data_IF_236797327413
#
_entry.id   IF_236797327413
#
_cell.length_a   1.000
_cell.length_b   1.000
_cell.length_c   1.000
_cell.angle_alpha   90.00
_cell.angle_beta   90.00
_cell.angle_gamma   90.00
#
_symmetry.space_group_name_H-M   'P 1'
#
loop_
_entity.id
_entity.type
_entity.pdbx_description
1 polymer ?
#
# COMPACT_ATOMS: atom_id res chain seq x y z
N UNK A 1 10.99 -0.38 4.32
CA UNK A 1 12.31 -0.63 5.06
C UNK A 1 12.72 -1.58 5.34
N UNK A 2 12.18 -2.45 6.42
CA UNK A 2 12.12 -3.80 7.26
C UNK A 2 12.69 -4.75 6.17
N UNK A 3 11.51 -4.81 5.10
CA UNK A 3 11.83 -6.27 3.87
C UNK A 3 13.03 -5.84 3.35
N UNK A 4 13.73 -5.07 2.91
CA UNK A 4 14.97 -4.38 2.10
C UNK A 4 16.31 -5.00 2.93
N UNK A 5 16.33 -4.54 4.37
CA UNK A 5 17.69 -5.08 5.48
C UNK A 5 17.13 -6.16 5.71
N UNK A 6 15.72 -7.06 5.33
CA UNK A 6 15.98 -8.43 5.82
C UNK A 6 16.42 -9.11 4.84
N UNK A 7 16.15 -8.87 3.42
CA UNK A 7 16.44 -9.66 2.17
C UNK A 7 18.31 -9.14 1.91
N UNK A 8 18.98 -8.18 2.31
CA UNK A 8 20.35 -7.99 2.61
C UNK A 8 21.13 -8.68 3.38
N UNK A 9 20.53 -8.78 4.38
CA UNK A 9 21.27 -10.01 5.58
C UNK A 9 20.90 -11.45 5.66
N UNK A 10 19.92 -11.71 5.14
CA UNK A 10 19.36 -12.87 4.92
C UNK A 10 19.86 -13.81 3.84
N UNK A 11 20.77 -14.75 3.92
CA UNK A 11 21.36 -15.44 3.24
C UNK A 11 20.67 -16.68 2.73
N UNK A 12 20.57 -17.46 1.28
CA UNK A 12 19.92 -18.56 0.71
C UNK A 12 20.63 -19.22 -0.12
N UNK A 13 20.86 -20.69 -0.74
CA UNK A 13 20.89 -21.45 -1.29
C UNK A 13 22.44 -21.27 -1.19
N UNK A 14 23.41 -20.57 -2.49
CA UNK A 14 24.68 -20.21 -2.40
C UNK A 14 25.03 -19.53 -1.89
N UNK A 15 24.61 -19.74 -0.70
CA UNK A 15 25.12 -17.98 0.08
C UNK A 15 24.78 -16.77 0.03
N UNK A 16 23.80 -16.70 -0.91
CA UNK A 16 23.74 -15.12 -1.45
C UNK A 16 22.64 -14.41 -0.76
N UNK A 17 23.04 -13.17 -0.85
CA UNK A 17 21.56 -12.83 -0.22
C UNK A 17 20.44 -12.86 -1.57
N UNK A 18 18.72 -12.86 -0.39
CA UNK A 18 17.66 -12.75 -0.99
C UNK A 18 17.83 -11.60 -1.72
N UNK A 19 18.12 -10.69 -1.93
CA UNK A 19 18.06 -9.39 -2.14
C UNK A 19 18.65 -10.01 -3.56
N UNK A 20 19.48 -10.63 -4.21
CA UNK A 20 20.06 -11.05 -5.45
C UNK A 20 19.26 -11.95 -6.36
N UNK A 21 18.15 -12.43 -6.09
CA UNK A 21 16.55 -12.79 -6.58
C UNK A 21 16.10 -12.49 -7.09
N UNK A 22 15.50 -12.23 -8.41
CA UNK A 22 15.11 -11.32 -9.47
C UNK A 22 13.61 -10.61 -8.49
N UNK A 23 12.57 -11.99 -8.04
CA UNK A 23 11.28 -12.04 -7.42
C UNK A 23 11.25 -11.34 -6.12
N UNK A 24 12.53 -10.85 -5.98
CA UNK A 24 13.01 -10.31 -4.45
C UNK A 24 12.77 -8.60 -4.94
N UNK A 25 13.58 -8.30 -5.59
CA UNK A 25 13.74 -7.09 -6.40
C UNK A 25 12.41 -6.41 -7.14
N UNK A 26 11.66 -7.40 -7.40
CA UNK A 26 10.60 -7.01 -7.99
C UNK A 26 9.70 -6.71 -7.14
N UNK A 27 9.36 -7.88 -6.40
CA UNK A 27 8.67 -7.01 -4.79
C UNK A 27 8.74 -5.94 -4.27
N UNK A 28 10.10 -5.62 -4.12
CA UNK A 28 10.90 -4.42 -3.53
C UNK A 28 10.91 -3.27 -4.64
N UNK A 29 11.02 -2.97 -5.77
CA UNK A 29 10.23 -2.21 -6.72
C UNK A 29 8.95 -2.00 -6.71
N UNK A 30 8.18 -2.83 -6.96
CA UNK A 30 6.89 -2.48 -7.24
C UNK A 30 6.09 -1.76 -5.98
N UNK A 31 6.74 -2.22 -4.24
CA UNK A 31 6.20 -1.67 -3.05
C UNK A 31 6.80 -0.03 -3.31
N UNK A 32 7.98 0.30 -3.84
CA UNK A 32 8.52 1.74 -3.80
C UNK A 32 7.64 2.55 -4.62
N UNK A 33 7.73 2.23 -5.76
CA UNK A 33 7.05 2.79 -6.91
C UNK A 33 5.47 3.12 -6.57
N UNK A 34 4.32 2.31 -5.64
CA UNK A 34 3.42 2.66 -4.83
C UNK A 34 3.44 3.27 -4.29
N UNK A 35 4.35 3.32 -3.35
CA UNK A 35 4.45 4.67 -2.08
C UNK A 35 5.05 6.13 -2.78
N UNK A 36 5.93 5.81 -3.75
CA UNK A 36 6.36 7.28 -4.08
C UNK A 36 5.36 7.56 -5.28
N UNK A 37 4.07 7.23 -5.60
CA UNK A 37 3.07 7.55 -6.24
C UNK A 37 1.84 8.11 -5.50
N UNK A 38 1.89 7.25 -4.19
CA UNK A 38 1.01 7.70 -2.72
C UNK A 38 1.41 8.78 -2.13
N UNK A 39 2.44 8.87 -1.98
CA UNK A 39 3.22 10.05 -1.13
C UNK A 39 2.75 11.47 -1.95
N UNK A 40 3.05 11.65 -3.69
CA UNK A 40 2.89 12.57 -3.68
C UNK A 40 2.03 13.22 -4.63
N UNK A 41 0.54 11.91 -4.47
CA UNK A 41 -1.07 12.61 -4.40
C UNK A 41 -1.41 12.70 -2.91
N UNK A 42 -0.45 12.40 -2.28
CA UNK A 42 -0.99 12.77 -0.70
C UNK A 42 -0.54 14.12 -0.46
N UNK A 43 0.63 14.70 -0.81
CA UNK A 43 1.16 16.00 -0.91
C UNK A 43 0.55 16.75 -1.59
N UNK A 44 0.20 16.56 -2.95
CA UNK A 44 -0.43 17.27 -3.86
C UNK A 44 -2.33 17.79 -3.31
N UNK A 45 -3.00 16.57 -2.74
CA UNK A 45 -4.11 16.58 -2.27
C UNK A 45 -4.02 17.78 -0.95
N UNK A 46 -3.38 17.30 0.03
CA UNK A 46 -2.61 18.21 0.97
C UNK A 46 -2.57 19.73 0.68
N UNK A 47 -1.63 19.98 -0.66
CA UNK A 47 -1.42 21.29 -0.80
C UNK A 47 -2.95 22.32 -1.77
N UNK A 48 -3.43 21.08 -2.11
CA UNK A 48 -4.62 21.99 -2.76
C UNK A 48 -5.80 22.08 -1.16
N UNK A 49 -5.74 21.65 -0.42
CA UNK A 49 -6.52 21.43 0.77
C UNK A 49 -6.15 22.81 1.61
N UNK A 50 -4.84 23.04 1.41
CA UNK A 50 -4.77 24.48 2.45
C UNK A 50 -5.06 25.46 1.48
N UNK A 51 -5.00 25.42 0.07
CA UNK A 51 -5.51 26.42 -1.44
C UNK A 51 -7.05 26.25 -1.10
N UNK A 52 -7.92 25.56 0.08
CA UNK A 52 -9.49 25.44 -0.24
C UNK A 52 -9.96 25.17 -1.76
N UNK A 53 -9.08 24.58 -2.39
CA UNK A 53 -9.10 23.79 -3.51
C UNK A 53 -9.52 22.11 -3.93
N UNK A 54 -9.39 21.45 -2.73
CA UNK A 54 -9.66 19.90 -2.15
C UNK A 54 -10.93 19.84 -2.81
N UNK A 55 -11.36 18.48 -3.51
CA UNK A 55 -12.84 18.36 -3.30
C UNK A 55 -12.74 16.76 -2.59
N UNK A 56 -14.00 16.18 -2.53
CA UNK A 56 -14.17 15.15 -1.70
C UNK A 56 -13.45 13.84 -2.44
N UNK A 57 -14.19 13.58 -4.08
CA UNK A 57 -13.62 12.91 -4.98
C UNK A 57 -12.03 12.54 -4.98
N UNK A 58 -10.97 14.21 -4.76
CA UNK A 58 -9.53 13.92 -4.61
C UNK A 58 -9.19 12.73 -3.35
N UNK A 59 -9.91 13.25 -2.41
CA UNK A 59 -9.39 12.62 -0.85
C UNK A 59 -9.82 11.45 -0.76
N UNK A 60 -10.87 10.63 -1.48
CA UNK A 60 -11.99 9.51 -2.06
C UNK A 60 -10.96 8.70 -2.99
N UNK A 61 -10.20 9.27 -3.99
CA UNK A 61 -9.25 8.73 -4.91
C UNK A 61 -7.92 8.69 -4.13
N UNK A 62 -7.23 9.04 -3.54
CA UNK A 62 -5.82 9.08 -1.98
C UNK A 62 -6.57 8.01 -1.63
N UNK A 63 -7.49 8.45 -0.55
CA UNK A 63 -7.62 7.04 0.42
C UNK A 63 -7.74 5.81 0.19
N UNK A 64 -8.32 5.48 -1.16
CA UNK A 64 -8.75 4.25 -1.82
C UNK A 64 -7.56 3.70 -2.32
N UNK A 65 -6.74 4.18 -3.05
CA UNK A 65 -5.59 3.65 -4.12
C UNK A 65 -4.70 3.93 -2.76
N UNK A 66 -3.86 4.51 -2.08
CA UNK A 66 -3.24 4.16 -1.02
C UNK A 66 -3.33 3.23 0.04
N UNK A 67 -4.51 3.20 0.55
CA UNK A 67 -4.59 2.04 1.61
C UNK A 67 -4.97 0.54 0.94
N UNK A 68 -5.04 0.69 -0.37
CA UNK A 68 -5.48 -0.83 -1.44
C UNK A 68 -3.53 -1.25 -1.32
N UNK A 69 -2.85 -0.17 -2.09
CA UNK A 69 -1.70 -0.74 -2.92
C UNK A 69 -0.58 -0.82 -1.08
N UNK A 70 -1.46 -0.10 -0.15
CA UNK A 70 -0.01 -0.29 0.99
C UNK A 70 -0.54 -2.06 1.53
N UNK A 71 -1.89 -2.26 1.50
CA UNK A 71 -1.80 -3.33 2.15
C UNK A 71 -1.77 -4.63 1.77
N UNK A 72 -2.13 -4.75 0.01
CA UNK A 72 -1.14 -5.27 -0.92
C UNK A 72 0.27 -5.02 -0.91
N UNK A 73 1.28 -4.52 -0.83
CA UNK A 73 1.85 -4.38 -0.78
C UNK A 73 2.84 -5.09 0.68
N UNK A 74 2.14 -4.45 1.71
CA UNK A 74 2.32 -5.35 2.80
C UNK A 74 2.23 -6.76 2.90
N UNK A 75 1.16 -7.51 1.96
CA UNK A 75 1.28 -8.82 1.65
C UNK A 75 2.12 -9.50 1.42
N UNK A 76 2.91 -8.82 -0.09
CA UNK A 76 3.71 -9.46 -0.91
C UNK A 76 4.89 -8.85 -0.44
N UNK A 77 5.41 -8.45 0.23
CA UNK A 77 6.48 -7.95 1.19
C UNK A 77 6.74 -9.30 2.08
N UNK A 78 5.68 -8.98 2.97
CA UNK A 78 5.59 -10.59 4.14
C UNK A 78 6.19 -11.58 3.87
N UNK A 79 5.78 -12.09 2.49
CA UNK A 79 6.83 -13.44 1.90
C UNK A 79 8.23 -13.51 2.11
N UNK A 80 8.76 -12.00 2.20
CA UNK A 80 10.43 -11.59 1.62
C UNK A 80 10.79 -12.45 3.20
N UNK A 81 10.03 -12.70 4.28
CA UNK A 81 10.76 -13.31 5.71
C UNK A 81 10.37 -14.65 5.71
N UNK A 82 9.20 -15.26 4.59
CA UNK A 82 9.06 -16.76 4.92
C UNK A 82 8.09 -17.15 5.92
N UNK A 83 8.99 -17.88 6.87
CA UNK A 83 8.18 -18.63 8.25
C UNK A 83 8.76 -17.45 9.43
N UNK A 84 9.90 -16.16 9.14
CA UNK A 84 9.48 -15.11 10.18
C UNK A 84 8.34 -14.46 10.27
N UNK A 85 7.87 -14.53 9.06
CA UNK A 85 6.91 -13.23 8.85
C UNK A 85 5.26 -13.41 9.73
N UNK A 86 5.37 -14.82 10.50
CA UNK A 86 4.39 -14.91 11.37
C UNK A 86 4.79 -15.21 12.98
N UNK A 87 6.20 -15.04 13.26
CA UNK A 87 7.16 -14.19 14.35
C UNK A 87 7.02 -12.74 14.64
N UNK A 88 6.20 -12.62 15.77
CA UNK A 88 5.95 -11.23 16.39
C UNK A 88 7.37 -10.43 16.09
N UNK A 89 8.74 -10.90 15.91
CA UNK A 89 9.98 -10.01 15.65
C UNK A 89 10.21 -8.83 14.39
N UNK A 90 9.50 -9.50 13.55
CA UNK A 90 9.39 -8.78 12.46
C UNK A 90 8.19 -7.72 12.53
N UNK A 91 7.01 -7.97 13.12
CA UNK A 91 5.68 -7.42 13.10
C UNK A 91 5.50 -6.64 11.73
N UNK A 92 5.71 -7.12 10.45
CA UNK A 92 4.93 -7.07 8.72
C UNK A 92 3.79 -7.78 9.35
N UNK A 93 3.22 -8.92 9.92
CA UNK A 93 1.97 -9.41 9.99
C UNK A 93 0.73 -8.92 10.62
N UNK A 94 1.62 -7.99 11.71
CA UNK A 94 1.04 -6.75 12.42
C UNK A 94 0.54 -5.59 11.44
N UNK A 95 1.40 -5.34 10.64
CA UNK A 95 1.22 -4.23 9.84
C UNK A 95 -0.32 -4.31 8.91
N UNK A 96 -0.23 -5.75 8.21
CA UNK A 96 -1.28 -6.00 7.68
C UNK A 96 -2.35 -6.18 7.69
N UNK A 97 -2.58 -6.79 9.38
CA UNK A 97 -3.75 -6.99 10.23
C UNK A 97 -4.00 -5.37 10.55
N UNK A 98 -3.21 -4.09 10.73
CA UNK A 98 -4.00 -2.83 10.65
C UNK A 98 -4.21 -2.48 9.87
N UNK A 99 -3.50 -2.74 8.67
CA UNK A 99 -3.93 -2.36 7.02
C UNK A 99 -5.07 -2.47 6.99
N UNK A 100 -5.74 -3.79 7.03
CA UNK A 100 -7.05 -4.16 6.84
C UNK A 100 -8.01 -3.80 7.65
N UNK A 101 -7.12 -3.21 8.99
CA UNK A 101 -8.56 -2.93 9.33
C UNK A 101 -8.50 -0.96 8.49
N UNK A 102 -7.64 -0.33 8.10
CA UNK A 102 -7.42 1.12 7.81
C UNK A 102 -8.22 0.85 6.38
N UNK A 103 -8.17 -0.16 4.95
CA UNK A 103 -8.99 -0.57 4.00
C UNK A 103 -10.31 -0.33 3.96
N UNK A 104 -10.65 -0.77 5.23
CA UNK A 104 -12.06 -0.84 6.14
C UNK A 104 -13.05 -0.18 6.40
N UNK A 105 -12.23 1.12 7.60
CA UNK A 105 -13.11 2.08 8.24
C UNK A 105 -13.08 3.27 7.04
N UNK A 106 -13.94 4.08 7.21
CA UNK A 106 -14.02 5.66 6.77
C UNK A 106 -14.35 5.35 5.35
N UNK A 107 -14.64 4.51 5.23
CA UNK A 107 -15.45 3.99 3.60
C UNK A 107 -14.38 3.20 3.02
N UNK A 108 -15.29 1.62 2.95
CA UNK A 108 -14.62 0.76 2.07
C UNK A 108 -14.14 0.87 0.83
N UNK A 109 -13.19 0.57 0.11
CA UNK A 109 -12.17 0.59 -1.63
C UNK A 109 -13.48 1.04 -2.26
N UNK A 110 -14.84 0.16 -2.31
CA UNK A 110 -15.94 -0.08 -2.85
C UNK A 110 -16.82 0.86 -3.01
N UNK A 111 -17.11 1.63 -1.51
CA UNK A 111 -17.45 2.88 -1.69
C UNK A 111 -17.00 3.74 -2.17
N UNK A 112 -15.82 4.22 -2.19
CA UNK A 112 -14.73 5.31 -2.63
C UNK A 112 -14.74 5.32 -3.98
N UNK A 113 -15.12 3.91 -4.60
CA UNK A 113 -15.54 3.51 -6.26
C UNK A 113 -17.01 4.03 -6.38
N UNK A 114 -17.65 4.06 -6.29
CA UNK A 114 -18.62 4.33 -6.83
C UNK A 114 -18.51 5.86 -6.12
N UNK A 115 -18.13 6.76 -5.00
CA UNK A 115 -18.07 7.70 -5.06
C UNK A 115 -17.63 8.46 -6.45
N UNK A 116 -16.26 7.84 -6.69
CA UNK A 116 -15.65 8.21 -8.13
C UNK A 116 -16.26 8.34 -9.44
N UNK A 117 -17.27 6.86 -9.41
CA UNK A 117 -17.81 6.74 -10.44
C UNK A 117 -19.29 7.32 -10.65
N UNK A 118 -19.64 8.32 -9.96
CA UNK A 118 -20.55 9.27 -9.65
C UNK A 118 -20.01 10.11 -10.20
N UNK A 119 -19.35 10.84 -9.72
CA UNK A 119 -18.43 11.79 -10.09
C UNK A 119 -17.78 12.01 -11.62
N UNK A 120 -17.81 10.86 -12.19
CA UNK A 120 -17.01 10.49 -13.49
C UNK A 120 -18.56 10.42 -14.27
N UNK A 121 -19.34 10.16 -14.19
CA UNK A 121 -20.60 9.85 -14.87
C UNK A 121 -21.86 10.34 -15.08
N UNK A 122 -21.87 11.08 -13.57
CA UNK A 122 -23.08 11.65 -13.14
C UNK A 122 -24.58 11.01 -12.61
N UNK A 123 -23.72 9.57 -12.87
CA UNK A 123 -25.12 8.37 -11.77
C UNK A 123 -24.81 8.09 -11.01
N UNK A 124 -25.92 7.75 -9.60
CA UNK A 124 -25.85 7.08 -8.76
C UNK A 124 -25.68 5.54 -8.82
N UNK A 125 -24.91 5.30 -8.05
CA UNK A 125 -24.85 3.74 -8.29
C UNK A 125 -24.58 3.06 -6.79
N UNK A 126 -25.43 3.25 -5.43
CA UNK A 126 -25.45 3.19 -4.23
C UNK A 126 -26.34 2.86 -4.19
N UNK A 127 -27.01 0.98 -4.28
CA UNK A 127 -28.17 0.31 -4.07
C UNK A 127 -28.27 -0.40 -2.87
#
# INVERSE_FOLDING_TARGET
ARARTYALERKQFKGNPLAKYQLIQKKLADAATDISYGVLASIQVGRLKEQGKATPEMISMVKRQNCDRALWNARVLQEIFGGNAVSDEYGIGRHVANLYVTQTYEGQSDIHSLILGRAITGVQAFV
#
